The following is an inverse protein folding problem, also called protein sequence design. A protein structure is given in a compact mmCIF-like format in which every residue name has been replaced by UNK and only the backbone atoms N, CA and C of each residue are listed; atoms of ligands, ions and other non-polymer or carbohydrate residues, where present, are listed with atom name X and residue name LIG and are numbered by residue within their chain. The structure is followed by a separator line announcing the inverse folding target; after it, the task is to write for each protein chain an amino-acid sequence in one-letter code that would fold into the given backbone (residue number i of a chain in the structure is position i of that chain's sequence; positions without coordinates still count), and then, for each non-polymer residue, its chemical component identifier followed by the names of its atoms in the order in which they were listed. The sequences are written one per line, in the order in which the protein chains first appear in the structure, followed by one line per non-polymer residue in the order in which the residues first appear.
data_IF_181493024484
#
_entry.id   IF_181493024484
#
_cell.length_a   1.000
_cell.length_b   1.000
_cell.length_c   1.000
_cell.angle_alpha   90.00
_cell.angle_beta   90.00
_cell.angle_gamma   90.00
#
_symmetry.space_group_name_H-M   'P 1'
#
loop_
_entity.id
_entity.type
_entity.pdbx_description
1 polymer ?
#
# COMPACT_ATOMS: atom_id res chain seq x y z
N UNK A 1 3.08 17.27 -8.47
CA UNK A 1 2.43 15.71 -8.36
C UNK A 1 2.67 15.01 -6.86
N UNK A 2 1.32 14.67 -6.64
CA UNK A 2 1.44 14.00 -5.36
C UNK A 2 1.53 12.62 -5.49
N UNK A 3 2.12 11.66 -5.18
CA UNK A 3 0.78 10.59 -5.04
C UNK A 3 1.58 9.80 -3.49
N UNK A 4 0.28 9.06 -3.03
CA UNK A 4 0.50 8.16 -1.78
C UNK A 4 0.67 6.69 -2.13
N UNK A 5 1.89 6.13 -1.37
CA UNK A 5 2.06 4.80 -1.64
C UNK A 5 1.95 3.98 -0.32
N UNK A 6 1.24 2.76 -0.52
CA UNK A 6 0.39 2.10 0.87
C UNK A 6 0.82 0.85 0.65
N UNK A 7 0.73 0.41 1.92
CA UNK A 7 1.27 -1.71 2.26
C UNK A 7 0.23 -1.78 3.22
N UNK A 8 -0.41 -3.18 3.83
CA UNK A 8 -0.58 -3.47 5.14
C UNK A 8 -0.16 -5.39 5.18
N UNK A 9 0.05 -5.02 6.50
CA UNK A 9 0.04 -6.05 7.13
C UNK A 9 -1.06 -6.86 8.12
N UNK A 10 -1.42 -8.02 8.10
CA UNK A 10 -2.45 -8.41 8.29
C UNK A 10 -2.27 -10.01 9.54
N UNK A 11 -2.98 -9.60 10.80
CA UNK A 11 -2.79 -10.99 11.65
C UNK A 11 -3.49 -12.05 11.53
N UNK A 12 -4.29 -11.47 10.51
CA UNK A 12 -5.82 -12.69 10.00
C UNK A 12 -6.38 -12.39 8.72
N UNK A 13 -7.11 -13.09 8.51
CA UNK A 13 -7.86 -13.04 7.10
C UNK A 13 -9.40 -12.73 7.36
N UNK A 14 -9.80 -11.60 8.61
CA UNK A 14 -10.81 -11.23 8.67
C UNK A 14 -10.92 -10.00 8.23
N UNK A 15 -11.78 -9.28 8.11
CA UNK A 15 -12.01 -7.93 7.66
C UNK A 15 -11.05 -6.70 8.38
N UNK A 16 -11.22 -6.82 9.82
CA UNK A 16 -10.84 -5.55 10.26
C UNK A 16 -9.38 -6.13 10.80
N UNK A 17 -8.62 -7.11 10.15
CA UNK A 17 -6.95 -8.28 10.15
C UNK A 17 -6.01 -7.21 10.24
N UNK A 18 -5.89 -5.83 9.43
CA UNK A 18 -5.01 -5.34 9.66
C UNK A 18 -4.24 -5.01 10.84
N UNK A 19 -2.99 -5.26 11.00
CA UNK A 19 -2.07 -4.96 12.06
C UNK A 19 -0.78 -4.45 12.24
N UNK A 20 -0.33 -3.84 10.59
CA UNK A 20 0.24 -2.97 10.81
C UNK A 20 -0.30 -1.79 9.31
N UNK A 21 0.09 -0.76 9.12
CA UNK A 21 -0.20 -0.19 7.68
C UNK A 21 1.53 0.94 7.57
N UNK A 22 1.72 1.02 6.40
CA UNK A 22 3.27 1.79 6.04
C UNK A 22 1.93 2.85 4.63
N UNK A 23 2.80 4.12 4.76
CA UNK A 23 2.34 4.94 4.01
C UNK A 23 3.37 5.48 3.55
N UNK A 24 3.80 5.72 2.42
CA UNK A 24 5.00 6.86 1.77
C UNK A 24 4.26 7.89 0.85
N UNK A 25 4.59 8.80 0.98
CA UNK A 25 4.11 10.04 0.71
C UNK A 25 5.20 10.36 -0.74
N UNK A 26 5.04 10.81 -1.83
CA UNK A 26 6.07 11.40 -3.05
C UNK A 26 5.33 12.38 -3.23
N UNK A 27 6.58 13.78 -3.60
CA UNK A 27 5.86 14.84 -4.12
C UNK A 27 7.04 14.99 -5.37
N UNK A 28 6.59 15.77 -6.38
CA UNK A 28 7.44 15.64 -7.24
C UNK A 28 8.92 15.11 -7.44
N UNK A 29 8.34 13.80 -7.46
CA UNK A 29 9.70 12.86 -8.01
C UNK A 29 10.55 12.33 -6.63
N UNK A 30 10.62 12.90 -5.57
CA UNK A 30 10.82 12.79 -3.67
C UNK A 30 9.95 12.12 -3.13
N UNK A 31 10.50 11.02 -2.21
CA UNK A 31 9.92 10.78 -0.85
C UNK A 31 10.01 11.89 0.04
N UNK A 32 8.55 12.19 0.41
CA UNK A 32 8.63 13.64 1.23
C UNK A 32 8.04 13.10 2.37
N UNK A 33 7.55 12.07 3.03
CA UNK A 33 6.77 11.82 3.89
C UNK A 33 7.01 10.48 4.21
N UNK A 34 7.07 10.11 5.43
CA UNK A 34 7.04 8.36 5.78
C UNK A 34 6.21 8.44 7.27
N UNK A 35 5.20 7.36 6.97
CA UNK A 35 4.09 6.98 8.07
C UNK A 35 4.48 5.55 8.55
N UNK A 36 4.48 4.89 9.65
CA UNK A 36 3.98 3.55 10.03
C UNK A 36 2.84 3.64 11.58
N UNK A 37 2.09 2.71 11.57
CA UNK A 37 1.47 2.24 12.15
C UNK A 37 1.52 0.95 12.66
N UNK A 38 1.59 0.89 13.59
CA UNK A 38 1.32 -1.16 14.18
C UNK A 38 -0.12 -0.59 15.10
N UNK A 39 -1.35 -1.58 14.50
CA UNK A 39 -2.73 -1.35 14.64
C UNK A 39 -2.95 -2.44 15.36
N UNK A 40 -3.62 -2.48 16.60
CA UNK A 40 -4.17 -3.65 17.31
C UNK A 40 -5.95 -3.73 16.42
N UNK A 41 -5.84 -5.03 16.00
CA UNK A 41 -7.22 -6.06 15.69
C UNK A 41 -8.08 -5.60 16.76
N UNK A 42 -9.37 -5.35 16.73
CA UNK A 42 -10.53 -4.94 17.09
C UNK A 42 -10.63 -6.67 18.18
N UNK A 43 -11.57 -6.24 19.27
CA UNK A 43 -11.67 -7.80 19.86
C UNK A 43 -12.50 -8.39 19.17
N UNK A 44 -12.57 -9.70 18.90
CA UNK A 44 -13.37 -10.78 17.80
C UNK A 44 -12.18 -11.45 16.71
N UNK A 45 -11.71 -9.89 16.27
CA UNK A 45 -10.23 -10.46 14.97
C UNK A 45 -9.30 -10.08 15.82
N UNK A 46 -8.77 -10.16 16.66
CA UNK A 46 -7.60 -10.00 17.86
C UNK A 46 -6.39 -11.02 17.09
N UNK A 47 -6.82 -12.18 16.97
CA UNK A 47 -6.04 -13.45 16.85
C UNK A 47 -5.37 -13.52 16.09
N UNK A 48 -3.58 -13.91 15.96
CA UNK A 48 -2.30 -14.01 15.22
C UNK A 48 -2.29 -15.37 14.61
N UNK A 49 -2.62 -15.37 13.05
CA UNK A 49 -1.57 -16.64 12.27
C UNK A 49 -0.37 -16.88 12.56
N UNK A 50 0.27 -18.11 12.81
CA UNK A 50 1.55 -18.21 13.16
C UNK A 50 1.74 -18.09 11.69
N UNK A 51 1.19 -18.43 10.82
CA UNK A 51 1.94 -18.28 8.93
C UNK A 51 2.01 -16.64 8.47
N UNK A 52 1.43 -16.26 9.30
CA UNK A 52 1.64 -14.46 8.68
C UNK A 52 2.44 -13.74 9.82
N UNK A 53 2.63 -14.62 11.15
CA UNK A 53 3.28 -13.70 11.80
C UNK A 53 4.75 -14.69 11.27
N UNK A 54 5.13 -15.38 10.70
CA UNK A 54 6.15 -16.23 10.23
C UNK A 54 6.78 -14.88 8.98
N UNK A 55 5.85 -14.51 7.93
CA UNK A 55 6.27 -13.84 7.16
C UNK A 55 6.16 -12.16 7.49
N UNK A 56 5.71 -11.81 8.85
CA UNK A 56 6.06 -9.85 9.17
C UNK A 56 6.82 -9.86 10.48
N UNK A 57 6.90 -10.90 11.19
CA UNK A 57 7.25 -11.09 12.73
C UNK A 57 6.15 -9.73 13.63
N UNK A 58 4.97 -9.69 13.35
CA UNK A 58 4.20 -8.45 14.18
C UNK A 58 3.41 -10.00 15.14
N UNK A 59 3.68 -9.69 16.41
CA UNK A 59 2.57 -10.41 17.10
C UNK A 59 1.72 -9.63 17.86
N UNK A 60 0.67 -10.50 18.45
CA UNK A 60 -0.34 -9.19 19.46
C UNK A 60 0.35 -9.35 20.48
N UNK A 61 1.29 -9.45 20.93
CA UNK A 61 2.00 -8.52 22.17
C UNK A 61 2.55 -7.15 22.03
N UNK A 62 3.34 -7.48 20.72
CA UNK A 62 3.07 -5.85 20.07
C UNK A 62 2.95 -4.87 19.80
N UNK A 63 1.05 -5.25 19.52
CA UNK A 63 0.17 -4.46 19.12
C UNK A 63 -0.97 -3.99 20.57
N UNK A 64 -0.30 -5.07 21.45
CA UNK A 64 -1.39 -4.99 22.64
C UNK A 64 -1.60 -3.40 23.15
N UNK A 65 -0.98 -2.71 22.90
CA UNK A 65 -1.29 -1.29 23.74
C UNK A 65 -1.36 -0.12 22.29
N UNK A 66 -1.21 -0.62 21.49
CA UNK A 66 -0.92 0.18 19.53
C UNK A 66 -2.52 0.81 19.76
N UNK A 67 -2.81 1.89 18.96
CA UNK A 67 -4.14 2.20 18.61
C UNK A 67 -4.99 1.13 17.42
N UNK A 68 -6.22 1.15 17.64
CA UNK A 68 -6.98 0.74 16.56
C UNK A 68 -7.40 1.18 15.42
N UNK A 69 -7.65 0.37 14.21
CA UNK A 69 -7.62 1.56 13.06
C UNK A 69 -8.33 2.46 12.70
N UNK A 70 -9.83 2.68 13.45
CA UNK A 70 -10.26 3.90 13.67
C UNK A 70 -10.08 5.21 13.99
N UNK A 71 -8.74 5.07 15.37
CA UNK A 71 -7.61 5.95 15.90
C UNK A 71 -6.49 6.20 14.61
N UNK A 72 -6.27 5.71 13.79
CA UNK A 72 -5.32 6.38 12.57
C UNK A 72 -6.32 6.82 11.26
N UNK A 73 -7.41 6.19 11.16
CA UNK A 73 -8.25 6.13 10.12
C UNK A 73 -7.90 7.57 9.57
N UNK A 74 -8.08 8.53 10.28
CA UNK A 74 -8.05 10.12 9.88
C UNK A 74 -6.73 11.03 9.35
N UNK A 75 -5.77 10.43 9.92
CA UNK A 75 -4.50 10.72 9.15
C UNK A 75 -4.63 10.11 8.48
N UNK A 76 -4.69 8.85 8.18
CA UNK A 76 -4.64 7.96 6.92
C UNK A 76 -5.67 8.45 6.12
N UNK A 77 -6.53 8.50 6.18
CA UNK A 77 -7.67 8.89 5.18
C UNK A 77 -7.32 10.36 4.92
N UNK A 78 -6.93 11.28 5.12
CA UNK A 78 -6.16 13.08 4.75
C UNK A 78 -5.22 12.69 3.82
N UNK A 79 -4.07 11.72 3.96
CA UNK A 79 -3.33 10.97 3.30
C UNK A 79 -3.63 10.95 1.83
N UNK A 80 -4.91 9.77 1.99
CA UNK A 80 -5.09 9.29 0.54
C UNK A 80 -5.99 10.05 0.02
N UNK A 81 -6.99 11.24 0.54
CA UNK A 81 -7.64 12.31 0.06
C UNK A 81 -6.72 13.46 -0.79
N UNK A 82 -5.73 13.61 -0.41
CA UNK A 82 -4.34 14.56 -0.79
C UNK A 82 -3.63 14.17 -1.95
N UNK A 83 -3.54 13.09 -2.41
CA UNK A 83 -3.15 12.00 -3.19
C UNK A 83 -3.53 12.35 -4.50
N UNK A 84 -3.19 12.64 -5.78
CA UNK A 84 -3.50 12.37 -7.21
C UNK A 84 -3.87 11.09 -7.54
N UNK A 85 -3.10 9.95 -6.83
CA UNK A 85 -3.16 8.87 -6.82
C UNK A 85 -2.64 8.26 -5.96
N UNK A 86 -2.93 7.10 -5.35
CA UNK A 86 -2.65 6.09 -4.48
C UNK A 86 -2.03 4.34 -5.42
N UNK A 87 -0.93 4.10 -4.61
CA UNK A 87 -0.14 3.31 -5.45
C UNK A 87 -0.20 2.28 -4.38
N UNK A 88 0.18 1.10 -4.88
CA UNK A 88 0.53 -0.30 -4.29
C UNK A 88 0.99 -1.10 -4.77
N UNK A 89 1.63 -1.96 -4.25
CA UNK A 89 2.05 -3.50 -5.20
C UNK A 89 1.55 -4.60 -4.72
N UNK A 90 0.46 -4.78 -5.98
CA UNK A 90 -0.47 -6.15 -5.51
C UNK A 90 -2.17 -5.17 -4.64
N UNK A 91 -2.23 -4.70 -5.44
CA UNK A 91 -3.11 -3.40 -5.10
C UNK A 91 -4.67 -4.28 -4.61
N UNK A 92 -5.14 -5.48 -5.47
CA UNK A 92 -5.84 -6.15 -5.50
C UNK A 92 -5.69 -7.02 -4.01
N UNK A 93 -4.67 -6.86 -3.28
CA UNK A 93 -4.98 -7.33 -1.74
C UNK A 93 -5.39 -6.21 -0.68
N UNK A 94 -4.40 -4.91 -0.79
CA UNK A 94 -4.28 -3.81 0.08
C UNK A 94 -5.48 -2.90 -0.22
N UNK A 95 -6.02 -2.96 -1.12
CA UNK A 95 -7.23 -1.80 -1.08
C UNK A 95 -8.71 -2.49 -0.98
N UNK A 96 -8.54 -3.95 -1.17
CA UNK A 96 -10.15 -4.79 -0.66
C UNK A 96 -9.79 -4.82 0.70
N UNK A 97 -9.05 -5.53 1.47
CA UNK A 97 -8.34 -4.66 2.84
C UNK A 97 -8.46 -3.86 3.50
N UNK A 98 -8.39 -2.79 2.96
CA UNK A 98 -8.89 -0.79 3.77
C UNK A 98 -10.14 -1.03 3.38
N UNK A 99 -10.80 -1.34 2.34
CA UNK A 99 -12.02 -1.33 2.19
C UNK A 99 -12.93 -2.23 3.26
N UNK A 100 -12.76 -3.71 3.42
CA UNK A 100 -13.07 -4.55 4.42
C UNK A 100 -12.95 -3.56 5.91
N UNK A 101 -11.85 -3.23 5.83
CA UNK A 101 -11.40 -2.77 7.49
C UNK A 101 -12.57 -1.56 7.73
N UNK A 102 -12.48 -0.52 6.78
CA UNK A 102 -13.76 0.55 6.92
C UNK A 102 -14.89 0.23 7.22
N UNK A 103 -15.29 -0.74 6.63
CA UNK A 103 -16.94 -1.10 6.54
C UNK A 103 -16.60 -1.58 7.82
N UNK A 104 -15.92 -2.65 8.50
CA UNK A 104 -16.12 -3.23 9.54
C UNK A 104 -16.60 -2.53 10.74
N UNK A 105 -16.04 -1.21 10.59
CA UNK A 105 -16.30 -0.18 11.28
C UNK A 105 -16.60 1.09 11.22
N UNK A 106 -17.88 0.87 9.99
CA UNK A 106 -18.54 2.03 9.91
C UNK A 106 -17.93 2.87 9.19
N UNK A 107 -16.81 3.17 8.80
CA UNK A 107 -16.23 4.54 8.92
C UNK A 107 -16.02 4.95 6.98
N UNK A 108 -16.19 6.21 7.09
CA UNK A 108 -16.17 6.88 5.55
C UNK A 108 -14.64 6.74 5.37
N UNK A 109 -14.62 6.34 4.31
CA UNK A 109 -13.02 6.81 3.27
C UNK A 109 -13.40 7.26 2.25
N UNK A 110 -12.44 8.53 1.84
CA UNK A 110 -12.44 8.92 0.83
C UNK A 110 -12.58 8.20 -0.39
N UNK A 111 -12.92 8.77 -1.40
CA UNK A 111 -12.65 8.45 -2.64
C UNK A 111 -11.32 8.45 -3.31
N UNK A 112 -10.62 7.99 -3.73
CA UNK A 112 -9.30 7.90 -4.09
C UNK A 112 -8.88 6.91 -5.72
N UNK A 113 -8.13 7.09 -7.19
CA UNK A 113 -8.40 6.59 -7.56
C UNK A 113 -6.82 5.54 -7.46
N UNK A 114 -6.94 4.37 -7.61
CA UNK A 114 -5.12 3.56 -7.10
C UNK A 114 -4.61 3.30 -8.74
N UNK A 115 -3.70 2.85 -8.67
CA UNK A 115 -2.68 1.56 -9.87
C UNK A 115 -1.93 0.90 -8.58
N UNK A 116 -1.72 -0.32 -9.52
CA UNK A 116 -0.30 -1.65 -9.06
C UNK A 116 0.77 -1.49 -9.75
N UNK A 117 1.66 -1.48 -9.02
CA UNK A 117 2.92 -1.44 -10.01
C UNK A 117 3.67 -2.91 -10.20
N UNK A 118 2.72 -3.91 -9.13
CA UNK A 118 3.14 -4.94 -10.08
C UNK A 118 2.15 -5.51 -11.27
N UNK A 119 1.48 -4.96 -11.63
CA UNK A 119 0.62 -4.74 -12.51
C UNK A 119 1.37 -3.96 -13.67
N UNK A 120 1.62 -3.17 -13.12
CA UNK A 120 2.53 -1.80 -14.77
C UNK A 120 4.26 -2.90 -14.38
N UNK A 121 4.45 -3.39 -13.83
CA UNK A 121 5.56 -4.23 -13.94
C UNK A 121 5.87 -5.36 -14.94
N UNK A 122 4.82 -5.70 -15.41
CA UNK A 122 4.73 -6.80 -16.01
C UNK A 122 4.29 -6.39 -17.15
N UNK A 123 3.84 -5.28 -17.71
CA UNK A 123 3.71 -4.35 -19.11
C UNK A 123 5.28 -4.01 -19.55
N UNK A 124 5.80 -3.47 -18.51
CA UNK A 124 7.00 -2.29 -18.73
C UNK A 124 8.42 -3.31 -18.57
N UNK A 125 8.71 -4.41 -17.44
CA UNK A 125 9.50 -5.41 -17.53
C UNK A 125 9.11 -6.42 -18.17
N UNK A 126 8.43 -7.29 -18.74
CA UNK A 126 8.19 -8.61 -19.04
C UNK A 126 8.92 -9.81 -19.07
N UNK A 127 10.61 -9.26 -18.94
CA UNK A 127 11.55 -10.08 -18.98
C UNK A 127 11.84 -10.51 -17.62
N UNK A 128 11.26 -10.15 -16.64
CA UNK A 128 11.61 -10.12 -15.10
C UNK A 128 11.39 -11.92 -14.68
N UNK A 129 11.95 -12.33 -14.01
CA UNK A 129 11.33 -13.82 -13.81
C UNK A 129 10.22 -14.04 -13.04
N UNK A 130 9.46 -12.80 -12.20
CA UNK A 130 8.45 -12.50 -11.69
C UNK A 130 8.53 -11.48 -11.02
N UNK A 131 7.31 -11.25 -10.56
CA UNK A 131 6.73 -9.51 -10.31
C UNK A 131 6.55 -9.09 -8.85
N UNK A 132 7.43 -10.05 -8.21
CA UNK A 132 7.17 -9.78 -6.10
C UNK A 132 7.96 -8.36 -6.50
N UNK A 133 7.37 -7.83 -5.41
CA UNK A 133 8.38 -6.58 -4.93
C UNK A 133 9.47 -6.67 -4.56
N UNK A 134 10.20 -7.29 -4.25
CA UNK A 134 11.28 -7.51 -3.57
C UNK A 134 12.66 -8.20 -5.59
N UNK A 135 11.59 -8.50 -6.17
CA UNK A 135 12.13 -8.96 -7.51
C UNK A 135 12.38 -7.33 -8.08
N UNK A 136 11.23 -6.78 -8.48
CA UNK A 136 11.08 -5.61 -9.15
C UNK A 136 11.75 -4.83 -8.33
N UNK A 137 11.83 -4.30 -7.22
CA UNK A 137 12.74 -3.36 -6.46
C UNK A 137 14.10 -3.69 -6.54
N UNK A 138 14.93 -5.01 -6.58
CA UNK A 138 16.20 -5.49 -7.38
C UNK A 138 16.37 -4.45 -8.07
N UNK A 139 15.41 -4.90 -9.10
CA UNK A 139 15.60 -4.62 -10.88
C UNK A 139 15.81 -3.40 -11.12
N UNK A 140 15.83 -2.11 -10.31
CA UNK A 140 15.81 -0.93 -9.62
C UNK A 140 16.94 -0.15 -9.35
N UNK A 141 17.32 -1.86 -8.45
CA UNK A 141 18.79 -0.91 -8.00
C UNK A 141 18.41 -0.62 -5.91
N UNK A 142 16.69 -0.85 -5.87
CA UNK A 142 16.77 -0.49 -4.19
C UNK A 142 16.39 -1.91 -3.72
N UNK A 143 17.13 -1.93 -2.47
CA UNK A 143 16.78 -2.84 -1.41
C UNK A 143 16.43 -2.21 0.05
N UNK A 144 15.55 -3.40 0.31
CA UNK A 144 14.38 -3.00 1.74
C UNK A 144 14.32 -4.18 2.69
N UNK A 145 14.13 -4.09 3.78
CA UNK A 145 13.41 -5.33 4.73
C UNK A 145 11.86 -5.27 4.21
N UNK A 146 11.61 -6.42 3.36
CA UNK A 146 10.40 -6.95 2.87
C UNK A 146 9.25 -7.35 4.09
N UNK A 147 8.71 -7.45 3.84
CA UNK A 147 7.04 -7.73 5.35
C UNK A 147 7.49 -6.60 6.03
N UNK A 148 8.15 -5.45 6.05
CA UNK A 148 7.71 -4.28 6.61
C UNK A 148 6.99 -3.28 6.24
N UNK A 149 5.10 -3.25 6.51
CA UNK A 149 4.86 -2.32 5.77
C UNK A 149 4.84 -0.86 4.95
N UNK A 150 6.18 -0.29 6.11
CA UNK A 150 6.06 1.06 5.46
C UNK A 150 7.40 1.56 4.23
N UNK A 151 8.29 0.00 4.43
CA UNK A 151 9.41 -0.15 3.77
C UNK A 151 9.12 -0.67 2.15
N UNK A 152 7.91 -1.48 2.31
CA UNK A 152 7.38 -1.96 1.46
C UNK A 152 6.10 -0.96 0.55
N UNK A 153 5.40 -0.41 1.01
CA UNK A 153 4.99 0.87 0.32
C UNK A 153 5.66 2.12 0.19
N UNK A 154 7.29 2.07 0.67
CA UNK A 154 8.57 3.15 0.16
C UNK A 154 8.92 2.04 -1.52
N UNK A 155 9.43 0.95 -1.37
CA UNK A 155 9.72 0.48 -2.09
C UNK A 155 8.60 0.48 -3.57
N UNK A 156 6.94 0.28 -3.24
CA UNK A 156 6.31 0.29 -4.21
C UNK A 156 6.16 1.60 -4.63
N UNK A 157 6.39 2.98 -4.12
CA UNK A 157 6.57 4.32 -4.51
C UNK A 157 7.77 4.31 -4.99
N UNK A 158 8.99 4.47 -5.31
CA UNK A 158 9.79 4.19 -5.96
C UNK A 158 10.05 3.49 -6.88
N UNK A 159 9.55 2.46 -7.25
CA UNK A 159 9.08 1.37 -8.26
C UNK A 159 8.14 2.07 -9.50
N UNK A 160 7.33 3.06 -8.80
CA UNK A 160 6.71 4.19 -9.84
C UNK A 160 7.25 4.94 -10.23
N UNK A 161 7.91 5.73 -9.52
CA UNK A 161 9.44 6.65 -9.85
C UNK A 161 10.45 5.89 -11.09
N UNK A 162 10.57 4.83 -10.95
CA UNK A 162 11.83 4.66 -11.72
C UNK A 162 10.72 3.75 -13.16
N UNK A 163 9.66 3.87 -13.33
CA UNK A 163 8.98 3.29 -14.32
C UNK A 163 8.48 4.39 -15.14
N UNK A 164 7.87 5.67 -14.03
CA UNK A 164 7.57 7.29 -14.60
C UNK A 164 8.88 7.63 -15.80
N UNK A 165 9.88 7.25 -14.90
CA UNK A 165 11.55 8.30 -15.69
C UNK A 165 12.36 6.92 -16.81
N UNK A 166 11.47 5.96 -16.80
CA UNK A 166 11.92 4.93 -18.12
C UNK A 166 11.19 5.19 -19.18
N UNK A 167 10.07 5.53 -19.08
CA UNK A 167 8.97 5.62 -19.77
C UNK A 167 8.64 7.38 -20.50
N UNK A 168 9.45 8.07 -19.60
CA UNK A 168 9.61 9.85 -19.72
C UNK A 168 8.21 10.23 -19.13
N UNK A 169 7.19 9.77 -18.55
CA UNK A 169 5.73 9.83 -18.00
C UNK A 169 5.77 10.84 -17.27
N UNK A 170 5.22 12.31 -17.33
CA UNK A 170 4.84 13.04 -16.35
C UNK A 170 4.34 12.98 -14.80
N UNK A 171 3.68 11.94 -14.90
CA UNK A 171 2.94 11.22 -13.49
C UNK A 171 2.22 9.84 -13.49
N UNK A 172 2.13 9.42 -12.85
CA UNK A 172 1.27 8.07 -12.57
C UNK A 172 0.01 7.74 -13.97
N UNK A 173 -1.14 8.91 -13.85
CA UNK A 173 -1.49 9.21 -15.04
C UNK A 173 -1.41 9.24 -16.58
N UNK A 174 -0.02 9.50 -16.33
CA UNK A 174 0.36 9.72 -18.11
C UNK A 174 1.52 8.59 -18.10
N UNK A 175 1.80 7.63 -17.33
CA UNK A 175 1.95 6.81 -17.39
C UNK A 175 0.79 5.32 -17.68
N UNK A 176 0.34 5.47 -17.34
CA UNK A 176 -1.31 4.50 -17.19
C UNK A 176 -1.70 4.51 -18.74
N UNK A 177 -1.72 5.93 -19.19
CA UNK A 177 -2.43 6.31 -20.14
C UNK A 177 -1.17 5.75 -21.35
N UNK A 178 -0.11 6.10 -21.29
CA UNK A 178 0.96 5.43 -22.19
C UNK A 178 1.10 3.94 -22.16
N UNK A 179 1.08 3.28 -21.49
CA UNK A 179 0.90 1.75 -21.32
C UNK A 179 -0.65 0.96 -21.66
N UNK A 180 -1.89 1.87 -21.99
CA UNK A 180 -3.03 1.60 -22.26
C UNK A 180 -3.66 1.00 -21.03
N UNK A 181 -3.20 1.10 -19.68
CA UNK A 181 -3.97 0.65 -18.31
C UNK A 181 -4.65 2.11 -17.70
N UNK A 182 -6.16 1.86 -17.23
CA UNK A 182 -6.44 2.98 -16.83
C UNK A 182 -6.18 2.75 -15.16
N UNK A 183 -6.29 3.81 -14.35
CA UNK A 183 -6.10 3.53 -13.12
C UNK A 183 -7.61 3.06 -12.45
N UNK A 184 -7.55 2.38 -11.53
CA UNK A 184 -8.63 1.62 -11.08
C UNK A 184 -9.64 2.74 -9.94
N UNK A 185 -11.06 3.22 -10.79
CA UNK A 185 -11.74 4.81 -9.76
C UNK A 185 -12.00 3.77 -8.26
N UNK A 186 -11.67 4.76 -7.41
CA UNK A 186 -11.78 3.87 -6.00
C UNK A 186 -13.17 4.60 -5.49
N UNK A 187 -14.33 3.91 -5.60
CA UNK A 187 -15.51 4.74 -4.93
C UNK A 187 -15.43 4.74 -3.50
N UNK A 188 -15.92 5.88 -2.88
CA UNK A 188 -16.06 6.21 -1.49
C UNK A 188 -16.89 4.96 -1.23
N UNK A 189 -16.58 3.79 -0.52
CA UNK A 189 -16.86 3.06 0.72
C UNK A 189 -17.80 3.53 1.45
N UNK A 190 -18.85 3.13 1.92
CA UNK A 190 -20.22 2.82 3.02
C UNK A 190 -20.22 1.65 3.53
#
# INVERSE_FOLDING_TARGET
MKFVAIDFETANYCAAGICAAGVATFEDGALTESKYWLIRPPKGSGWFRDELIAVHGITHEMVRSCPEFPEIAPELFARLAAADIVVAHSAHFDVPKLRSTVKHFGLQCPAFDYTCTCRLSKIIWPQLENHQLPTVASHIGHRFEHHNALADAEAAGRILLAMMQEKNAAGPRALAELLGVQPVAGRSGT
#
